data_IF_253290970511
#
_entry.id   IF_253290970511
#
_cell.length_a   1.000
_cell.length_b   1.000
_cell.length_c   1.000
_cell.angle_alpha   90.00
_cell.angle_beta   90.00
_cell.angle_gamma   90.00
#
_symmetry.space_group_name_H-M   'P 1'
#
loop_
_entity.id
_entity.type
_entity.pdbx_description
1 polymer ?
#
# COMPACT_ATOMS: atom_id res chain seq x y z
N UNK A 1 -2.35 23.75 23.92
CA UNK A 1 -2.19 24.23 25.58
C UNK A 1 -1.97 22.45 26.22
N UNK A 2 -0.90 21.68 26.55
CA UNK A 2 0.50 21.65 26.18
C UNK A 2 1.29 20.59 26.77
N UNK A 3 2.70 20.72 26.57
CA UNK A 3 3.49 19.82 27.15
C UNK A 3 3.62 18.12 27.32
N UNK A 4 4.58 17.33 27.38
CA UNK A 4 5.83 17.91 26.64
C UNK A 4 6.88 16.58 27.01
N UNK A 5 7.44 15.94 26.59
CA UNK A 5 8.49 14.80 26.32
C UNK A 5 9.54 14.99 28.08
N UNK A 6 9.15 13.53 28.46
CA UNK A 6 10.25 13.29 29.50
C UNK A 6 11.63 13.36 28.84
N UNK A 7 12.60 14.23 29.13
CA UNK A 7 14.19 13.99 29.19
C UNK A 7 14.46 12.96 29.83
N UNK A 8 15.30 12.50 29.18
CA UNK A 8 16.71 12.14 29.58
C UNK A 8 17.88 12.93 29.31
N UNK A 9 18.47 13.48 30.16
CA UNK A 9 19.97 14.33 29.98
C UNK A 9 20.78 13.67 31.16
N UNK A 10 22.03 13.94 30.74
CA UNK A 10 23.39 13.33 31.69
C UNK A 10 24.17 12.47 30.44
N UNK A 11 25.18 13.04 31.17
CA UNK A 11 27.12 13.31 30.79
C UNK A 11 27.18 13.94 29.27
N UNK A 12 28.02 14.33 29.18
CA UNK A 12 29.51 15.26 30.08
C UNK A 12 29.79 16.20 29.12
N UNK A 13 29.21 17.54 29.69
CA UNK A 13 30.44 18.92 29.37
C UNK A 13 31.91 18.64 29.49
N UNK A 14 32.44 18.71 28.97
CA UNK A 14 34.08 19.20 28.98
C UNK A 14 34.66 20.48 27.68
N UNK A 15 34.48 21.73 28.54
CA UNK A 15 34.93 23.00 27.15
C UNK A 15 36.51 22.87 27.88
N UNK A 16 36.98 23.55 27.08
CA UNK A 16 37.55 24.94 27.11
C UNK A 16 39.38 24.20 26.34
N UNK A 17 39.58 25.73 26.31
CA UNK A 17 39.25 27.16 25.17
C UNK A 17 40.12 27.10 23.81
N UNK A 18 39.56 27.95 23.48
CA UNK A 18 40.48 28.75 22.38
C UNK A 18 41.06 30.29 22.90
N UNK A 19 42.40 30.09 22.10
CA UNK A 19 42.90 31.87 22.25
C UNK A 19 43.41 31.60 20.97
N UNK A 20 43.97 33.12 20.74
CA UNK A 20 44.14 33.34 19.26
C UNK A 20 45.92 34.07 19.08
N UNK A 21 45.83 33.83 17.42
CA UNK A 21 46.36 35.00 16.14
C UNK A 21 48.01 35.13 16.56
N UNK A 22 48.67 35.59 15.53
CA UNK A 22 48.99 34.95 14.37
C UNK A 22 50.40 35.23 13.81
N UNK A 23 50.09 35.21 12.46
CA UNK A 23 51.91 35.85 11.12
C UNK A 23 52.37 34.67 10.44
N UNK A 24 52.65 34.87 9.42
CA UNK A 24 53.46 34.45 8.59
C UNK A 24 54.06 32.78 7.76
N UNK A 25 54.02 32.46 6.54
CA UNK A 25 54.43 33.29 5.53
C UNK A 25 53.59 32.35 4.29
N UNK A 26 53.68 33.29 3.32
CA UNK A 26 53.30 32.73 1.72
C UNK A 26 54.93 32.16 1.15
N UNK A 27 54.37 31.03 0.26
CA UNK A 27 55.12 30.99 -0.85
C UNK A 27 54.86 29.49 -1.76
N UNK A 28 54.78 29.81 -3.16
CA UNK A 28 54.35 28.73 -4.24
C UNK A 28 53.07 28.15 -5.12
N UNK A 29 52.50 28.80 -5.46
CA UNK A 29 51.41 28.35 -7.05
C UNK A 29 52.81 26.99 -7.64
N UNK A 30 52.07 26.46 -7.98
CA UNK A 30 52.43 25.78 -9.39
C UNK A 30 51.40 24.62 -10.02
N UNK A 31 50.85 25.36 -10.79
CA UNK A 31 49.95 24.32 -12.35
C UNK A 31 49.71 23.23 -12.44
N UNK A 32 47.89 22.72 -11.69
CA UNK A 32 47.45 22.38 -13.15
C UNK A 32 48.02 20.99 -13.70
N UNK A 33 46.93 20.18 -13.79
CA UNK A 33 46.54 19.13 -14.56
C UNK A 33 46.90 17.70 -14.37
N UNK A 34 45.44 16.85 -14.25
CA UNK A 34 45.01 15.67 -15.33
C UNK A 34 43.89 15.39 -14.68
N UNK A 35 42.57 15.72 -15.38
CA UNK A 35 41.66 15.40 -15.12
C UNK A 35 41.62 13.87 -15.93
N UNK A 36 41.11 13.27 -14.88
CA UNK A 36 40.65 11.31 -15.25
C UNK A 36 38.98 11.79 -14.67
N UNK A 37 38.12 12.39 -15.30
CA UNK A 37 36.90 11.74 -14.95
C UNK A 37 36.54 10.37 -15.09
N UNK A 38 36.41 10.13 -14.11
CA UNK A 38 35.63 8.27 -14.36
C UNK A 38 34.20 8.66 -14.64
N UNK A 39 34.31 9.04 -16.34
CA UNK A 39 32.66 8.75 -16.64
C UNK A 39 32.04 7.77 -16.16
N UNK A 40 31.11 7.46 -15.26
CA UNK A 40 30.19 6.87 -14.82
C UNK A 40 29.63 7.40 -15.63
N UNK A 41 29.08 6.65 -16.88
CA UNK A 41 27.88 7.27 -18.03
C UNK A 41 26.97 6.64 -16.74
N UNK A 42 25.85 7.56 -17.09
CA UNK A 42 25.00 7.08 -16.36
C UNK A 42 24.13 6.46 -17.14
N UNK A 43 23.98 5.10 -16.76
CA UNK A 43 22.98 4.32 -16.94
C UNK A 43 21.72 4.41 -17.01
N UNK A 44 21.12 5.78 -17.92
CA UNK A 44 19.91 5.88 -18.77
C UNK A 44 18.74 5.37 -18.57
N UNK A 45 18.50 4.24 -17.60
CA UNK A 45 17.39 3.42 -17.35
C UNK A 45 15.92 4.23 -17.51
N UNK A 46 15.62 4.33 -18.93
CA UNK A 46 14.43 5.01 -19.35
C UNK A 46 13.32 3.82 -18.60
N UNK A 47 12.80 4.38 -16.82
CA UNK A 47 12.14 3.48 -16.24
C UNK A 47 10.65 3.46 -16.88
N UNK A 48 9.57 3.05 -16.74
CA UNK A 48 8.46 3.29 -17.92
C UNK A 48 7.68 3.98 -17.08
N UNK A 49 7.25 5.14 -17.34
CA UNK A 49 6.26 6.34 -17.01
C UNK A 49 5.47 6.01 -15.93
N UNK A 50 5.20 6.17 -14.67
CA UNK A 50 4.58 5.52 -13.85
C UNK A 50 3.24 6.39 -14.21
N UNK A 51 1.95 5.79 -14.49
CA UNK A 51 0.69 6.22 -14.33
C UNK A 51 0.41 6.22 -13.33
N UNK A 52 -0.65 7.66 -13.76
CA UNK A 52 -1.12 8.02 -12.36
C UNK A 52 -2.46 7.13 -11.90
N UNK A 53 -2.66 6.68 -10.45
CA UNK A 53 -4.08 5.68 -10.42
C UNK A 53 -4.98 6.47 -10.77
N UNK A 54 -5.79 5.69 -11.21
CA UNK A 54 -7.28 6.08 -11.20
C UNK A 54 -8.22 5.35 -10.07
N UNK A 55 -9.09 6.27 -10.22
CA UNK A 55 -10.80 6.37 -8.73
C UNK A 55 -11.90 5.99 -9.28
N UNK A 56 -12.39 5.29 -9.50
CA UNK A 56 -14.01 5.01 -9.91
C UNK A 56 -14.86 5.10 -8.99
N UNK A 57 -14.79 5.52 -7.49
CA UNK A 57 -15.84 5.38 -6.60
C UNK A 57 -15.73 4.51 -6.12
N UNK A 58 -15.60 3.07 -6.47
CA UNK A 58 -15.10 1.81 -5.26
C UNK A 58 -14.61 2.17 -4.27
N UNK A 59 -15.66 2.01 -2.68
CA UNK A 59 -15.00 2.04 -1.61
C UNK A 59 -13.52 0.88 -1.19
N UNK A 60 -13.74 -0.08 -1.91
CA UNK A 60 -12.73 -0.90 -1.89
C UNK A 60 -11.91 -0.46 -2.54
N UNK A 61 -11.12 0.17 -3.50
CA UNK A 61 -9.88 0.95 -3.98
C UNK A 61 -9.59 1.97 -3.29
N UNK A 62 -10.41 2.81 -2.94
CA UNK A 62 -10.39 3.74 -2.21
C UNK A 62 -9.04 4.11 -1.04
N UNK A 63 -8.81 3.13 -0.48
CA UNK A 63 -7.37 2.80 0.44
C UNK A 63 -5.81 3.05 -0.19
N UNK A 64 -6.15 2.39 -1.25
CA UNK A 64 -4.98 2.01 -2.23
C UNK A 64 -4.95 3.40 -3.35
N UNK A 65 -5.84 4.15 -3.06
CA UNK A 65 -5.97 5.20 -3.96
C UNK A 65 -5.35 6.57 -3.64
N UNK A 66 -5.78 6.08 -2.17
CA UNK A 66 -5.80 7.62 -1.54
C UNK A 66 -4.13 7.62 -1.20
N UNK A 67 -3.73 6.08 -0.94
CA UNK A 67 -2.30 6.25 0.02
C UNK A 67 -1.23 5.89 -1.45
N UNK A 68 -1.54 5.66 -2.91
CA UNK A 68 -0.51 6.07 -3.65
C UNK A 68 -0.82 7.54 -4.14
N UNK A 69 -1.69 8.31 -4.40
CA UNK A 69 -1.52 9.45 -4.75
C UNK A 69 -1.45 10.87 -3.58
N UNK A 70 -1.18 10.51 -2.11
CA UNK A 70 -0.56 10.86 -1.61
C UNK A 70 0.84 10.56 -1.68
N UNK A 71 1.33 10.08 -1.69
CA UNK A 71 2.95 9.56 -1.89
C UNK A 71 2.94 10.09 -3.39
N UNK A 72 2.55 9.98 -4.45
CA UNK A 72 3.09 10.78 -5.83
C UNK A 72 3.17 12.55 -6.23
N UNK A 73 1.62 12.65 -5.55
CA UNK A 73 1.10 13.70 -5.75
C UNK A 73 1.28 14.76 -4.52
N UNK A 74 0.85 14.23 -3.67
CA UNK A 74 0.60 15.31 -2.16
C UNK A 74 1.43 15.49 -1.48
N UNK A 75 2.71 14.73 -1.40
CA UNK A 75 3.75 14.69 -0.55
C UNK A 75 5.13 15.45 -0.96
N UNK A 76 4.46 15.74 -2.59
CA UNK A 76 6.15 16.73 -3.52
C UNK A 76 5.43 17.58 -3.23
N UNK A 77 6.72 18.54 -2.74
CA UNK A 77 6.98 19.55 -2.43
C UNK A 77 6.91 20.38 -3.65
N UNK A 78 7.73 20.08 -4.83
CA UNK A 78 8.04 20.79 -6.25
C UNK A 78 6.58 20.98 -7.00
N UNK A 79 5.64 19.96 -6.84
CA UNK A 79 3.62 19.88 -7.55
C UNK A 79 3.12 21.37 -7.05
N UNK A 80 3.02 22.54 -7.74
CA UNK A 80 1.77 23.70 -7.23
C UNK A 80 0.94 23.12 -7.31
N UNK A 81 -0.29 23.49 -5.86
CA UNK A 81 -1.80 23.31 -5.93
C UNK A 81 -2.18 22.90 -7.21
N UNK A 82 -2.26 24.03 -8.40
CA UNK A 82 -3.25 24.05 -9.26
C UNK A 82 -2.82 22.86 -10.25
N UNK A 83 -1.66 22.37 -10.33
CA UNK A 83 -1.24 20.87 -10.90
C UNK A 83 -1.90 19.50 -10.37
N UNK A 84 -1.51 19.60 -8.64
CA UNK A 84 -2.05 18.93 -8.01
C UNK A 84 -3.67 18.04 -8.39
N UNK A 85 -4.52 19.24 -8.23
CA UNK A 85 -6.15 19.75 -8.89
C UNK A 85 -6.02 19.10 -10.08
N UNK A 86 -5.30 19.76 -11.07
CA UNK A 86 -5.24 19.08 -12.63
C UNK A 86 -4.80 17.16 -12.64
N UNK A 87 -4.17 17.19 -11.81
CA UNK A 87 -3.94 15.70 -11.56
C UNK A 87 -4.54 14.44 -11.01
N UNK A 88 -5.29 15.19 -9.50
CA UNK A 88 -6.64 14.84 -8.85
C UNK A 88 -7.76 14.59 -10.03
N UNK A 89 -8.35 15.78 -11.09
CA UNK A 89 -9.37 15.59 -11.36
C UNK A 89 -9.35 14.00 -12.63
N UNK A 90 -7.99 14.46 -13.35
CA UNK A 90 -7.36 13.24 -14.06
C UNK A 90 -7.29 12.10 -14.02
N UNK A 91 -7.46 11.90 -12.65
CA UNK A 91 -6.90 10.24 -12.00
C UNK A 91 -8.45 10.22 -11.56
N UNK A 92 -9.76 10.71 -11.28
CA UNK A 92 -10.92 10.39 -10.79
C UNK A 92 -11.62 9.89 -12.31
N UNK A 93 -12.71 9.24 -11.74
CA UNK A 93 -13.47 8.52 -13.20
C UNK A 93 -14.94 8.22 -13.21
N UNK A 94 -15.97 8.14 -13.79
CA UNK A 94 -16.87 7.56 -13.54
C UNK A 94 -17.91 8.57 -12.31
N UNK A 95 -18.47 8.06 -11.08
CA UNK A 95 -19.34 8.38 -9.67
C UNK A 95 -18.09 9.37 -9.36
N UNK A 96 -17.26 9.35 -9.07
CA UNK A 96 -16.25 10.35 -8.25
C UNK A 96 -15.90 11.56 -9.15
N UNK A 97 -15.69 11.36 -10.50
CA UNK A 97 -15.50 12.25 -11.45
C UNK A 97 -16.54 13.35 -11.72
N UNK A 98 -17.85 12.69 -11.34
CA UNK A 98 -18.95 13.75 -11.99
C UNK A 98 -18.98 14.46 -10.45
N UNK A 99 -18.71 13.82 -9.57
CA UNK A 99 -18.98 14.66 -7.53
C UNK A 99 -17.87 16.05 -8.05
N UNK A 100 -16.70 16.54 -9.06
CA UNK A 100 -16.13 17.52 -9.48
C UNK A 100 -16.02 17.76 -10.50
N UNK A 101 -16.83 18.02 -11.61
CA UNK A 101 -16.94 18.30 -13.17
C UNK A 101 -17.04 19.64 -13.55
N UNK A 102 -17.79 20.63 -11.95
CA UNK A 102 -17.97 21.95 -11.90
C UNK A 102 -16.76 22.33 -11.21
N UNK A 103 -15.77 21.95 -10.96
CA UNK A 103 -14.87 22.51 -9.92
C UNK A 103 -13.70 23.52 -10.83
N UNK A 104 -13.66 24.85 -10.54
CA UNK A 104 -13.03 25.81 -11.23
C UNK A 104 -11.20 25.23 -11.22
N UNK A 105 -10.41 25.29 -12.25
CA UNK A 105 -9.19 24.64 -11.72
C UNK A 105 -8.05 25.95 -11.12
N UNK A 106 -7.93 26.05 -9.86
CA UNK A 106 -7.72 27.09 -8.90
C UNK A 106 -6.63 26.54 -7.72
N UNK A 107 -5.62 26.81 -7.59
CA UNK A 107 -4.88 26.89 -6.36
C UNK A 107 -5.26 26.12 -5.23
N UNK A 108 -6.90 27.72 -4.79
CA UNK A 108 -7.88 27.11 -3.70
C UNK A 108 -8.31 25.94 -3.38
N UNK A 109 -8.72 25.65 -4.36
CA UNK A 109 -10.33 24.80 -4.78
C UNK A 109 -9.57 23.53 -4.68
N UNK A 110 -7.60 22.85 -5.02
CA UNK A 110 -7.30 21.48 -4.51
C UNK A 110 -7.31 21.27 -2.91
N UNK A 111 -7.24 22.16 -1.97
CA UNK A 111 -7.53 21.56 -0.60
C UNK A 111 -8.73 21.61 -0.18
N UNK A 112 -9.97 21.87 -0.69
CA UNK A 112 -11.12 21.87 -1.11
C UNK A 112 -12.07 20.66 -1.61
N UNK A 113 -11.53 20.34 -2.83
CA UNK A 113 -11.65 18.91 -3.56
C UNK A 113 -11.10 18.03 -2.87
N UNK A 114 -9.92 17.85 -2.10
CA UNK A 114 -9.16 16.91 -1.82
C UNK A 114 -9.97 16.61 -0.34
N UNK A 115 -10.12 17.80 0.25
CA UNK A 115 -11.20 17.96 1.69
C UNK A 115 -12.45 17.05 1.48
N UNK A 116 -13.10 17.31 0.53
CA UNK A 116 -14.33 16.89 -0.18
C UNK A 116 -14.32 15.32 -0.45
N UNK A 117 -13.36 15.18 -1.08
CA UNK A 117 -13.38 13.36 -1.01
C UNK A 117 -12.78 12.63 0.05
N UNK A 118 -11.93 12.75 1.08
CA UNK A 118 -11.67 12.49 2.37
C UNK A 118 -13.13 12.35 3.52
N UNK A 119 -13.70 13.37 3.48
CA UNK A 119 -15.06 13.23 4.24
C UNK A 119 -16.06 12.54 3.07
N UNK A 120 -16.20 12.35 2.42
CA UNK A 120 -16.96 11.14 1.34
C UNK A 120 -16.74 10.00 1.31
N UNK A 121 -15.06 9.64 1.13
CA UNK A 121 -14.55 8.23 1.04
C UNK A 121 -13.78 7.78 1.90
N UNK A 122 -13.32 8.67 2.42
CA UNK A 122 -12.32 8.39 4.16
C UNK A 122 -13.13 8.09 5.11
N UNK A 123 -14.13 7.32 5.25
CA UNK A 123 -15.02 7.17 6.97
C UNK A 123 -14.93 5.96 7.02
N UNK A 124 -14.11 5.83 7.88
CA UNK A 124 -13.26 4.33 8.50
C UNK A 124 -14.49 3.39 8.52
N UNK A 125 -15.43 3.83 9.62
CA UNK A 125 -16.95 3.10 10.00
C UNK A 125 -17.41 2.53 9.24
N UNK A 126 -17.56 3.65 7.77
CA UNK A 126 -17.81 2.76 6.31
C UNK A 126 -17.40 2.38 5.38
N UNK A 127 -15.60 2.11 5.76
CA UNK A 127 -14.93 0.93 4.91
C UNK A 127 -14.87 0.49 5.36
N UNK A 128 -14.67 -0.16 6.54
CA UNK A 128 -14.83 -1.68 7.47
C UNK A 128 -16.00 -2.59 7.44
N UNK A 129 -17.23 -1.71 7.55
CA UNK A 129 -18.58 -2.25 6.76
C UNK A 129 -18.38 -2.51 5.81
N UNK A 130 -18.16 -2.10 4.48
CA UNK A 130 -17.75 -2.32 3.06
C UNK A 130 -17.08 -3.29 2.84
N UNK A 131 -15.91 -3.76 3.30
CA UNK A 131 -14.86 -4.82 3.08
C UNK A 131 -15.52 -5.79 3.84
N UNK A 132 -16.06 -5.59 4.86
CA UNK A 132 -16.93 -6.73 5.80
C UNK A 132 -17.73 -7.44 4.99
N UNK A 133 -19.10 -6.38 4.35
CA UNK A 133 -19.73 -6.49 3.26
C UNK A 133 -19.20 -7.56 2.27
N UNK A 134 -18.55 -6.94 1.27
CA UNK A 134 -17.80 -7.71 0.30
C UNK A 134 -17.24 -9.11 0.63
N UNK A 135 -16.47 -8.95 1.82
CA UNK A 135 -15.76 -10.68 2.20
C UNK A 135 -17.00 -11.48 2.86
N UNK A 136 -18.04 -10.84 3.22
CA UNK A 136 -19.28 -11.94 3.19
C UNK A 136 -20.08 -12.41 2.04
N UNK A 137 -20.21 -11.10 1.16
CA UNK A 137 -20.85 -11.67 -0.61
C UNK A 137 -19.77 -12.20 -1.41
N UNK A 138 -18.62 -12.59 -1.18
CA UNK A 138 -17.28 -13.29 -2.03
C UNK A 138 -18.45 -14.64 -2.64
N UNK A 139 -18.42 -14.78 -3.83
CA UNK A 139 -19.26 -15.76 -4.68
C UNK A 139 -18.55 -17.18 -3.84
N UNK A 140 -19.41 -18.23 -4.00
CA UNK A 140 -18.66 -19.60 -3.45
C UNK A 140 -18.22 -19.96 -4.40
N UNK A 141 -17.05 -20.87 -5.12
CA UNK A 141 -16.39 -21.58 -5.70
C UNK A 141 -16.99 -22.88 -6.20
N UNK A 142 -17.13 -23.32 -7.28
CA UNK A 142 -17.57 -24.39 -8.08
C UNK A 142 -16.54 -25.38 -7.84
N UNK A 143 -16.79 -26.40 -7.64
CA UNK A 143 -16.19 -27.57 -8.07
C UNK A 143 -15.03 -28.18 -9.27
N UNK A 144 -13.87 -28.04 -8.90
CA UNK A 144 -12.77 -28.42 -10.12
C UNK A 144 -12.33 -27.34 -10.83
N UNK A 145 -12.78 -25.47 -10.41
CA UNK A 145 -12.09 -24.69 -10.93
C UNK A 145 -11.60 -23.94 -10.29
N UNK A 146 -9.98 -23.86 -10.92
CA UNK A 146 -8.76 -23.76 -10.01
C UNK A 146 -8.23 -22.24 -9.91
N UNK A 147 -9.10 -21.63 -10.86
CA UNK A 147 -9.09 -20.21 -11.27
C UNK A 147 -10.45 -19.30 -10.34
N UNK A 148 -11.27 -20.14 -9.96
CA UNK A 148 -11.73 -19.75 -9.01
C UNK A 148 -11.35 -19.88 -7.66
N UNK A 149 -10.94 -21.33 -7.72
CA UNK A 149 -10.02 -21.05 -6.29
C UNK A 149 -9.05 -19.98 -6.17
N UNK A 150 -8.44 -19.70 -7.31
CA UNK A 150 -7.40 -18.61 -7.24
C UNK A 150 -7.73 -16.88 -6.68
N UNK A 151 -8.81 -16.69 -7.89
CA UNK A 151 -9.63 -15.20 -7.28
C UNK A 151 -10.39 -15.27 -6.21
N UNK A 152 -10.67 -16.45 -5.18
CA UNK A 152 -11.49 -16.35 -4.20
C UNK A 152 -10.43 -16.15 -2.98
N UNK A 153 -9.35 -16.62 -3.00
CA UNK A 153 -8.28 -16.96 -1.99
C UNK A 153 -7.77 -15.43 -2.24
N UNK A 154 -7.21 -14.79 -3.05
CA UNK A 154 -6.85 -13.70 -3.59
C UNK A 154 -7.49 -12.72 -3.11
N UNK A 155 -8.81 -12.59 -3.47
CA UNK A 155 -9.74 -11.69 -3.32
C UNK A 155 -10.20 -11.21 -1.96
N UNK A 156 -10.39 -12.43 -1.26
CA UNK A 156 -10.47 -12.41 0.38
C UNK A 156 -9.24 -12.28 0.99
N UNK A 157 -8.09 -11.99 0.52
CA UNK A 157 -6.90 -12.18 1.33
C UNK A 157 -6.89 -10.28 0.87
N UNK A 158 -7.24 -9.70 -0.23
CA UNK A 158 -7.47 -8.77 -0.77
C UNK A 158 -8.38 -7.70 0.63
N UNK A 159 -9.35 -8.55 0.99
CA UNK A 159 -10.24 -7.47 1.59
C UNK A 159 -9.86 -7.72 3.12
N UNK A 160 -9.44 -9.13 3.58
CA UNK A 160 -8.39 -8.85 4.89
C UNK A 160 -7.13 -7.91 5.26
N UNK A 161 -6.69 -7.73 4.18
CA UNK A 161 -5.16 -6.80 3.98
C UNK A 161 -5.89 -5.50 3.85
N UNK A 162 -7.09 -4.80 3.22
CA UNK A 162 -7.90 -3.84 3.39
C UNK A 162 -7.93 -3.83 5.30
N UNK A 163 -8.76 -4.25 5.43
CA UNK A 163 -9.65 -4.19 7.13
C UNK A 163 -7.72 -3.80 8.06
N UNK A 164 -7.49 -5.01 7.64
CA UNK A 164 -5.54 -4.85 8.52
C UNK A 164 -5.35 -3.40 8.52
N UNK A 165 -5.35 -2.56 7.33
CA UNK A 165 -4.84 -1.43 7.02
C UNK A 165 -5.54 -0.46 7.76
N UNK A 166 -6.75 -0.35 8.03
CA UNK A 166 -7.79 -0.22 9.07
C UNK A 166 -7.75 -0.33 10.26
N UNK A 167 -6.72 -1.25 10.73
CA UNK A 167 -6.08 -1.16 12.11
C UNK A 167 -7.43 -2.26 12.93
N UNK A 168 -8.17 -2.73 11.89
CA UNK A 168 -8.77 -3.99 12.65
C UNK A 168 -8.18 -4.96 12.92
N UNK A 169 -8.36 -5.77 13.79
CA UNK A 169 -7.46 -6.76 14.93
C UNK A 169 -7.76 -8.50 13.70
N UNK A 170 -7.51 -8.60 12.83
CA UNK A 170 -7.62 -9.25 11.91
C UNK A 170 -6.75 -10.47 12.27
N UNK A 171 -5.36 -10.32 12.91
CA UNK A 171 -4.71 -11.36 13.29
C UNK A 171 -4.80 -11.87 14.57
N UNK A 172 -6.17 -11.26 15.01
CA UNK A 172 -6.92 -12.67 16.52
C UNK A 172 -7.92 -13.00 15.52
N UNK A 173 -8.73 -13.02 14.49
CA UNK A 173 -9.70 -13.60 14.05
C UNK A 173 -9.59 -14.67 12.87
N UNK A 174 -8.82 -15.79 13.61
CA UNK A 174 -8.80 -17.08 12.93
C UNK A 174 -9.98 -18.03 13.09
N UNK A 175 -10.46 -17.92 13.82
CA UNK A 175 -11.79 -18.83 13.72
C UNK A 175 -13.08 -18.24 12.64
N UNK A 176 -13.08 -16.46 13.13
CA UNK A 176 -14.47 -16.53 11.63
C UNK A 176 -13.71 -16.18 10.49
N UNK A 177 -12.31 -15.75 10.04
CA UNK A 177 -11.92 -15.92 8.96
C UNK A 177 -11.94 -17.20 8.48
N UNK A 178 -10.93 -18.20 9.03
CA UNK A 178 -11.42 -19.52 8.38
C UNK A 178 -12.73 -20.35 7.90
N UNK A 179 -13.61 -19.93 8.86
CA UNK A 179 -14.92 -20.31 9.15
C UNK A 179 -15.47 -19.60 7.53
N UNK A 180 -15.50 -18.22 7.58
CA UNK A 180 -15.84 -17.46 6.35
C UNK A 180 -15.53 -18.09 4.84
N UNK A 181 -14.72 -18.24 5.39
CA UNK A 181 -13.84 -18.98 3.96
C UNK A 181 -13.84 -20.30 3.67
N UNK A 182 -13.90 -21.45 4.82
CA UNK A 182 -15.00 -22.87 4.30
C UNK A 182 -16.23 -22.56 4.18
N UNK A 183 -16.71 -21.74 4.06
CA UNK A 183 -18.44 -21.55 3.06
C UNK A 183 -18.47 -20.95 1.71
N UNK A 184 -17.19 -20.43 1.44
CA UNK A 184 -16.65 -20.05 -0.18
C UNK A 184 -16.21 -21.44 -0.86
N UNK A 185 -15.44 -22.60 0.02
CA UNK A 185 -15.26 -23.47 -0.90
C UNK A 185 -15.81 -24.63 -0.87
N UNK A 186 -15.13 -25.69 -2.09
CA UNK A 186 -15.81 -26.43 -2.56
C UNK A 186 -15.24 -27.77 -1.46
N UNK A 187 -16.33 -28.87 -1.18
CA UNK A 187 -15.93 -30.25 -0.45
C UNK A 187 -14.44 -31.03 -1.04
N UNK A 188 -14.01 -30.86 -1.86
CA UNK A 188 -13.10 -31.41 -2.33
C UNK A 188 -11.39 -30.70 -1.55
N UNK A 189 -11.76 -28.97 -1.63
CA UNK A 189 -10.59 -28.58 -0.56
C UNK A 189 -10.90 -28.14 0.64
N UNK A 190 -11.94 -28.43 0.93
CA UNK A 190 -12.03 -28.74 2.32
C UNK A 190 -11.58 -29.81 2.65
N UNK A 191 -12.21 -30.95 1.63
CA UNK A 191 -11.13 -32.41 2.83
C UNK A 191 -10.01 -32.95 2.45
N UNK A 192 -9.02 -31.67 1.59
CA UNK A 192 -7.65 -32.10 1.70
C UNK A 192 -7.06 -31.03 2.43
N UNK A 193 -7.79 -29.68 2.97
CA UNK A 193 -7.26 -29.13 4.25
C UNK A 193 -7.78 -30.33 5.87
N UNK A 194 -8.35 -30.10 5.60
CA UNK A 194 -8.61 -30.83 6.78
C UNK A 194 -8.03 -32.68 6.99
N UNK A 195 -7.61 -33.38 6.31
CA UNK A 195 -6.22 -33.98 5.63
C UNK A 195 -4.71 -33.37 6.30
N UNK A 196 -4.90 -32.28 5.75
CA UNK A 196 -3.57 -31.70 5.76
C UNK A 196 -3.76 -30.98 7.50
N UNK A 197 -4.78 -30.26 7.58
CA UNK A 197 -4.89 -30.10 9.20
C UNK A 197 -4.85 -31.18 10.66
N UNK A 198 -5.04 -32.50 9.97
CA UNK A 198 -5.13 -33.11 10.95
C UNK A 198 -4.97 -33.38 11.99
N UNK A 199 -3.64 -33.32 12.09
CA UNK A 199 -2.48 -32.84 13.22
C UNK A 199 -2.56 -31.45 13.88
N UNK A 200 -3.38 -30.41 13.86
CA UNK A 200 -3.18 -29.40 14.71
C UNK A 200 -4.53 -29.23 15.25
N UNK A 201 -4.58 -28.66 16.55
CA UNK A 201 -5.77 -28.49 17.29
C UNK A 201 -6.58 -27.56 16.81
N UNK A 202 -6.06 -26.18 16.10
CA UNK A 202 -6.84 -25.15 15.71
C UNK A 202 -6.25 -24.48 14.58
N UNK A 203 -7.22 -24.30 13.16
CA UNK A 203 -7.01 -23.58 12.32
C UNK A 203 -6.49 -22.13 12.28
N UNK A 204 -5.61 -22.14 12.03
CA UNK A 204 -5.09 -21.11 11.57
C UNK A 204 -5.35 -20.15 10.32
N UNK A 205 -5.52 -18.77 10.14
CA UNK A 205 -5.94 -18.14 8.78
C UNK A 205 -5.05 -18.30 7.99
N UNK A 206 -3.98 -17.56 8.60
CA UNK A 206 -2.73 -17.78 7.65
C UNK A 206 -2.17 -19.13 7.21
N UNK A 207 -2.33 -20.60 7.94
CA UNK A 207 -1.76 -21.54 7.82
C UNK A 207 -2.88 -22.32 6.65
N UNK A 208 -3.99 -21.88 6.39
CA UNK A 208 -5.00 -21.89 5.46
C UNK A 208 -4.42 -21.09 4.56
N UNK A 209 -4.40 -19.84 4.28
CA UNK A 209 -3.97 -19.36 3.11
C UNK A 209 -2.92 -19.66 2.45
N UNK A 210 -1.72 -20.17 3.61
CA UNK A 210 -0.67 -20.60 3.11
C UNK A 210 -1.08 -22.12 1.99
N UNK A 211 -1.85 -23.10 3.03
CA UNK A 211 -2.34 -24.42 1.97
C UNK A 211 -2.79 -23.94 0.72
N UNK A 212 -4.20 -23.51 1.02
CA UNK A 212 -4.23 -22.76 -0.52
C UNK A 212 -4.15 -22.37 -1.98
N UNK A 213 -2.84 -22.08 -1.07
CA UNK A 213 -1.57 -21.19 -2.34
C UNK A 213 -0.93 -22.50 -2.65
N UNK A 214 -0.78 -22.56 -1.89
CA UNK A 214 0.50 -24.48 -2.33
C UNK A 214 -0.19 -24.82 -3.06
N UNK A 215 -1.99 -25.27 -2.36
CA UNK A 215 -3.21 -26.58 -4.15
C UNK A 215 -3.26 -25.62 -4.62
N UNK A 216 -3.13 -24.09 -5.26
CA UNK A 216 -3.53 -23.58 -6.32
C UNK A 216 -2.21 -24.19 -7.17
N UNK A 217 -1.03 -24.22 -6.69
CA UNK A 217 -0.05 -24.50 -7.60
C UNK A 217 -0.10 -25.68 -8.37
N UNK A 218 -0.12 -26.42 -7.51
CA UNK A 218 -0.41 -28.41 -7.48
C UNK A 218 -1.45 -28.01 -8.70
N UNK A 219 -2.45 -27.90 -8.29
CA UNK A 219 -3.75 -28.08 -9.43
C UNK A 219 -3.27 -27.49 -10.77
N UNK A 220 -2.69 -26.30 -10.63
CA UNK A 220 -2.18 -26.17 -12.03
C UNK A 220 -1.32 -26.29 -12.80
N UNK A 221 -0.22 -26.93 -12.05
CA UNK A 221 1.24 -27.62 -12.42
C UNK A 221 -0.25 -29.30 -13.07
N UNK A 222 -1.08 -30.02 -12.28
CA UNK A 222 -1.26 -30.82 -12.73
C UNK A 222 -2.19 -31.14 -13.88
N UNK A 223 -2.74 -29.88 -14.06
CA UNK A 223 -3.54 -29.73 -15.28
C UNK A 223 -2.62 -29.00 -16.09
N UNK A 224 -1.13 -28.64 -15.93
CA UNK A 224 -0.53 -28.38 -17.10
C UNK A 224 -0.04 -29.47 -17.76
N UNK A 225 0.33 -30.37 -16.78
CA UNK A 225 0.82 -31.89 -16.77
C UNK A 225 0.10 -33.21 -18.13
N UNK A 226 -1.26 -32.67 -17.42
CA UNK A 226 -2.54 -33.56 -18.19
C UNK A 226 -2.95 -32.94 -19.80
N UNK A 227 -2.34 -32.07 -20.62
CA UNK A 227 -2.62 -31.75 -22.18
C UNK A 227 -1.32 -32.06 -22.59
#
# INVERSE_FOLDING_TARGET
MDSVYRKVKGFLLQKQPCEANPLNASILQANSSLNSTGNFGSINVRLPKIDLPTFDGDTTKWLTFRDRFVAMIDSSADIPSILKLQYLLSSLKSEAALLFEHTTLTADNYATTWAALLKRYDNPRMLVRDYYRTLHHLPAMHEGSVDELAQLVDEFTRHVNGLRKLKEPVDNWDTPLTTLLFFKLDSSTILAWEKHSSASPKDKYSDLIDFLQDRIRILRSSQTLAK
#
